data_IF_367575026981
#
_entry.id   IF_367575026981
#
_cell.length_a   1.000
_cell.length_b   1.000
_cell.length_c   1.000
_cell.angle_alpha   90.00
_cell.angle_beta   90.00
_cell.angle_gamma   90.00
#
_symmetry.space_group_name_H-M   'P 1'
#
loop_
_entity.id
_entity.type
_entity.pdbx_description
1 polymer ?
#
# COMPACT_ATOMS: atom_id res chain seq x y z
N UNK A 1 3.71 -8.36 -0.75
CA UNK A 1 2.84 -9.73 -0.22
C UNK A 1 2.59 -10.45 -1.19
N UNK A 2 2.39 -11.77 -0.71
CA UNK A 2 1.75 -12.81 -1.82
C UNK A 2 0.18 -13.21 -1.66
N UNK A 3 -0.46 -12.31 -0.75
CA UNK A 3 -1.89 -12.19 0.28
C UNK A 3 -2.70 -11.41 -0.59
N UNK A 4 -4.22 -10.91 -0.50
CA UNK A 4 -4.58 -10.08 -0.19
C UNK A 4 -4.99 -9.75 1.05
N UNK A 5 -4.99 -8.21 0.96
CA UNK A 5 -4.89 -7.26 2.08
C UNK A 5 -6.50 -7.42 2.94
N UNK A 6 -6.54 -7.11 4.22
CA UNK A 6 -7.66 -7.37 5.03
C UNK A 6 -8.36 -5.69 5.44
N UNK A 7 -9.16 -5.66 5.42
CA UNK A 7 -9.94 -4.33 6.09
C UNK A 7 -9.41 -3.59 7.09
N UNK A 8 -8.77 -4.87 8.51
CA UNK A 8 -7.97 -3.96 9.38
C UNK A 8 -6.74 -3.42 9.17
N UNK A 9 -6.19 -3.78 7.56
CA UNK A 9 -5.24 -2.86 7.28
C UNK A 9 -5.37 -1.39 6.74
N UNK A 10 -6.50 -1.43 6.25
CA UNK A 10 -6.89 -0.16 6.07
C UNK A 10 -7.06 0.78 6.96
N UNK A 11 -8.00 -0.07 8.28
CA UNK A 11 -8.25 0.84 9.40
C UNK A 11 -7.18 1.08 10.29
N UNK A 12 -6.27 0.48 10.09
CA UNK A 12 -4.83 0.94 11.43
C UNK A 12 -4.42 1.71 10.27
N UNK A 13 -4.00 2.24 9.20
CA UNK A 13 -3.59 3.37 8.32
C UNK A 13 -4.32 4.66 9.05
N UNK A 14 -5.53 4.42 8.75
CA UNK A 14 -6.76 5.15 9.39
C UNK A 14 -6.39 5.87 10.74
N UNK A 15 -6.47 4.96 11.55
CA UNK A 15 -6.53 5.27 12.87
C UNK A 15 -4.99 5.95 12.95
N UNK A 16 -4.14 5.40 12.47
CA UNK A 16 -2.27 6.46 12.54
C UNK A 16 -3.13 7.86 11.99
N UNK A 17 -3.23 7.94 10.76
CA UNK A 17 -3.52 9.27 10.28
C UNK A 17 -4.55 9.63 11.19
N UNK A 18 -5.47 9.43 11.80
CA UNK A 18 -6.04 10.63 13.07
C UNK A 18 -5.73 10.56 14.05
N UNK A 19 -4.60 10.17 14.29
CA UNK A 19 -3.66 10.13 15.83
C UNK A 19 -2.74 11.22 15.48
N UNK A 20 -2.03 11.68 17.37
CA UNK A 20 -1.41 12.42 17.02
C UNK A 20 0.35 12.19 16.67
N UNK A 21 0.49 11.00 15.92
CA UNK A 21 1.95 10.31 15.65
C UNK A 21 1.74 11.22 14.20
N UNK A 22 0.66 11.91 13.47
CA UNK A 22 0.15 12.11 11.70
C UNK A 22 0.09 13.58 12.11
N UNK A 23 0.43 14.19 13.33
CA UNK A 23 0.03 16.07 13.77
C UNK A 23 0.15 17.38 11.74
N UNK A 24 1.47 16.37 11.29
CA UNK A 24 2.29 17.20 10.60
C UNK A 24 1.87 16.69 9.18
N UNK A 25 1.29 15.68 8.86
CA UNK A 25 0.79 14.95 7.91
C UNK A 25 -0.10 15.31 6.95
N UNK A 26 -0.28 15.66 5.49
CA UNK A 26 -1.16 16.33 5.21
C UNK A 26 -0.82 16.32 3.60
N UNK A 27 -1.94 16.02 3.02
CA UNK A 27 -1.93 16.14 1.16
C UNK A 27 -0.83 15.52 0.20
N UNK A 28 -0.95 14.13 1.04
CA UNK A 28 -0.08 12.99 0.50
C UNK A 28 -1.40 12.26 0.57
N UNK A 29 -1.28 11.41 -0.73
CA UNK A 29 -1.57 9.58 -0.99
C UNK A 29 -0.87 8.80 -0.38
N UNK A 30 -1.48 7.45 0.20
CA UNK A 30 -1.24 6.71 0.87
C UNK A 30 -1.71 5.57 0.29
N UNK A 31 -0.36 4.48 -0.09
CA UNK A 31 -1.24 2.94 -0.86
C UNK A 31 -0.95 2.14 -0.14
N UNK A 32 -1.82 1.18 0.13
CA UNK A 32 -2.11 -0.03 1.04
C UNK A 32 -2.21 -0.91 0.03
N UNK A 33 -1.36 -1.34 -0.71
CA UNK A 33 -1.50 -2.53 -1.80
C UNK A 33 -0.41 -3.74 -1.65
N UNK A 34 0.40 -4.04 -0.72
CA UNK A 34 0.81 -5.30 -0.26
C UNK A 34 2.23 -4.79 -1.16
N UNK A 35 2.25 -3.84 -1.75
CA UNK A 35 3.86 -3.45 -2.58
C UNK A 35 3.99 -4.01 -3.58
N UNK A 36 2.28 -3.54 -4.36
CA UNK A 36 1.98 -3.64 -5.88
C UNK A 36 2.62 -2.84 -6.88
N UNK A 37 2.43 -1.03 -6.15
CA UNK A 37 2.91 -0.34 -7.00
C UNK A 37 4.34 0.13 -6.48
N UNK A 38 4.53 -0.23 -5.56
CA UNK A 38 6.55 -0.11 -4.80
C UNK A 38 7.42 -0.83 -5.94
N UNK A 39 6.95 -1.13 -7.18
CA UNK A 39 7.92 -2.29 -8.44
C UNK A 39 7.61 -3.70 -7.82
N UNK A 40 7.30 -4.35 -8.36
CA UNK A 40 7.48 -5.66 -8.91
C UNK A 40 8.78 -5.81 -9.28
N UNK A 41 9.53 -6.55 -8.92
CA UNK A 41 10.58 -7.60 -9.67
C UNK A 41 9.96 -8.59 -10.42
N UNK A 42 9.10 -8.57 -11.33
CA UNK A 42 8.46 -9.26 -12.10
C UNK A 42 8.47 -8.59 -13.64
N UNK A 43 9.49 -8.70 -14.76
CA UNK A 43 9.37 -7.69 -15.72
C UNK A 43 8.03 -9.14 -15.96
N UNK A 44 7.16 -8.18 -17.21
CA UNK A 44 6.45 -8.99 -18.38
C UNK A 44 6.61 -10.36 -18.94
N UNK A 45 6.86 -11.30 -18.78
CA UNK A 45 7.08 -12.38 -19.43
C UNK A 45 7.50 -12.59 -21.07
N UNK A 46 8.28 -12.47 -21.29
CA UNK A 46 7.79 -12.28 -22.75
C UNK A 46 7.18 -13.47 -23.19
N UNK A 47 6.04 -12.70 -24.10
CA UNK A 47 5.47 -13.77 -24.99
C UNK A 47 6.06 -14.91 -25.96
N UNK A 48 5.42 -15.80 -25.28
CA UNK A 48 5.75 -16.75 -26.14
C UNK A 48 5.14 -17.01 -27.41
N UNK A 49 6.48 -16.73 -28.70
CA UNK A 49 5.93 -17.17 -29.86
C UNK A 49 5.01 -18.20 -30.48
#
# INVERSE_FOLDING_TARGET
MRRFGSVEEVAALALYLASDESTYTTGADFTIDGGTLAGAANPPKPGKK
#
